data_IF_698271850094
#
_entry.id   IF_698271850094
#
_cell.length_a   1.000
_cell.length_b   1.000
_cell.length_c   1.000
_cell.angle_alpha   90.00
_cell.angle_beta   90.00
_cell.angle_gamma   90.00
#
_symmetry.space_group_name_H-M   'P 1'
#
loop_
_entity.id
_entity.type
_entity.pdbx_description
1 polymer ?
#
# COMPACT_ATOMS: atom_id res chain seq x y z
N UNK A 1 26.99 27.22 7.86
CA UNK A 1 26.67 25.52 7.32
C UNK A 1 27.69 24.15 6.95
N UNK A 2 27.97 23.62 7.58
CA UNK A 2 28.86 22.47 6.94
C UNK A 2 28.32 21.43 5.92
N UNK A 3 28.95 20.72 5.39
CA UNK A 3 28.36 19.69 4.35
C UNK A 3 27.86 18.50 5.40
N UNK A 4 26.33 18.08 5.01
CA UNK A 4 26.43 16.58 5.99
C UNK A 4 27.13 15.82 5.38
N UNK A 5 28.30 14.68 5.89
CA UNK A 5 28.95 13.46 5.34
C UNK A 5 27.87 12.70 5.39
N UNK A 6 26.80 12.12 6.10
CA UNK A 6 25.87 10.98 5.77
C UNK A 6 24.66 10.92 6.52
N UNK A 7 23.57 10.56 5.85
CA UNK A 7 22.46 10.81 6.80
C UNK A 7 22.10 9.74 7.91
N UNK A 8 21.35 10.17 9.22
CA UNK A 8 21.33 9.73 10.10
C UNK A 8 20.53 8.18 10.17
N UNK A 9 20.14 7.95 9.49
CA UNK A 9 19.32 6.57 8.96
C UNK A 9 20.34 5.73 8.92
N UNK A 10 21.34 5.74 8.09
CA UNK A 10 22.65 5.28 7.42
C UNK A 10 24.15 5.32 8.52
N UNK A 11 23.63 5.47 9.38
CA UNK A 11 25.22 5.71 10.61
C UNK A 11 25.19 4.04 10.74
N UNK A 12 25.75 3.28 10.53
CA UNK A 12 26.02 2.09 10.97
C UNK A 12 27.60 1.54 11.51
N UNK A 13 27.87 0.34 11.94
CA UNK A 13 29.13 -0.24 12.24
C UNK A 13 30.43 0.48 11.20
N UNK A 14 30.36 0.47 10.05
CA UNK A 14 30.83 0.72 9.11
C UNK A 14 31.31 2.01 9.56
N UNK A 15 30.55 2.91 10.40
CA UNK A 15 31.32 4.56 10.33
C UNK A 15 32.27 4.49 11.67
N UNK A 16 32.14 3.13 12.55
CA UNK A 16 32.68 3.53 13.83
C UNK A 16 34.12 4.36 13.36
N UNK A 17 34.43 5.15 14.77
CA UNK A 17 35.35 5.83 15.21
C UNK A 17 35.50 6.93 13.99
N UNK A 18 34.77 7.02 13.04
CA UNK A 18 34.67 8.37 12.00
C UNK A 18 33.93 9.53 12.38
N UNK A 19 34.49 10.78 12.24
CA UNK A 19 33.81 11.79 12.87
C UNK A 19 32.56 11.93 11.40
N UNK A 20 31.53 12.41 11.95
CA UNK A 20 29.94 12.53 11.09
C UNK A 20 29.52 13.86 11.62
N UNK A 21 28.69 14.73 10.65
CA UNK A 21 27.97 15.58 10.74
C UNK A 21 27.05 15.22 9.89
N UNK A 22 25.85 15.30 10.75
CA UNK A 22 24.46 15.23 10.74
C UNK A 22 23.86 16.31 10.92
N UNK A 23 22.66 16.35 9.88
CA UNK A 23 21.32 17.20 9.67
C UNK A 23 20.22 16.80 9.71
N UNK A 24 19.29 16.93 11.18
CA UNK A 24 17.85 16.35 10.77
C UNK A 24 17.18 17.08 11.59
N UNK A 25 15.75 16.78 12.28
CA UNK A 25 14.62 16.77 13.23
C UNK A 25 15.22 15.97 14.35
N UNK A 26 15.13 16.81 15.43
CA UNK A 26 14.75 16.38 17.34
C UNK A 26 13.35 15.51 17.11
N UNK A 27 13.70 13.98 17.05
CA UNK A 27 12.51 13.15 17.05
C UNK A 27 12.01 13.18 18.88
N UNK A 28 13.18 12.91 19.65
CA UNK A 28 13.06 12.43 21.02
C UNK A 28 14.14 12.95 21.80
N UNK A 29 13.71 13.60 22.93
CA UNK A 29 14.90 14.07 23.61
C UNK A 29 14.68 13.42 25.34
N UNK A 30 15.59 12.87 25.99
CA UNK A 30 15.76 12.37 26.98
C UNK A 30 17.08 12.59 27.95
N UNK A 31 16.86 13.01 28.99
CA UNK A 31 17.49 13.74 30.01
C UNK A 31 17.67 12.60 31.25
N UNK A 32 18.91 12.47 31.45
CA UNK A 32 19.65 11.13 32.26
C UNK A 32 20.72 11.18 33.19
N UNK A 33 20.27 12.61 34.20
CA UNK A 33 21.07 12.65 34.85
C UNK A 33 22.32 13.63 34.78
N UNK A 34 22.26 14.58 33.77
CA UNK A 34 23.90 14.84 33.39
C UNK A 34 24.18 14.32 31.52
N UNK A 35 23.20 13.24 31.21
CA UNK A 35 23.46 12.87 29.92
C UNK A 35 22.67 13.37 29.08
N UNK A 36 22.13 14.17 28.40
CA UNK A 36 21.36 14.25 27.42
C UNK A 36 21.23 13.21 25.80
N UNK A 37 20.15 12.15 25.79
CA UNK A 37 20.14 11.34 24.55
C UNK A 37 19.15 11.95 23.67
N UNK A 38 19.25 12.14 22.08
CA UNK A 38 18.62 12.59 21.34
C UNK A 38 18.34 11.39 20.22
N UNK A 39 17.38 11.28 19.96
CA UNK A 39 17.35 10.86 18.60
C UNK A 39 16.73 11.68 16.99
N UNK A 40 18.00 11.68 16.47
CA UNK A 40 17.58 12.44 15.13
C UNK A 40 17.47 11.92 14.15
N UNK A 41 16.44 12.25 13.36
CA UNK A 41 15.84 12.10 12.62
C UNK A 41 16.23 12.83 11.02
N UNK A 42 16.06 12.19 10.43
CA UNK A 42 15.77 12.49 8.71
C UNK A 42 15.24 11.64 7.75
N UNK A 43 15.09 11.90 6.36
CA UNK A 43 14.94 11.01 5.47
C UNK A 43 14.98 9.36 5.41
N UNK A 44 16.38 8.73 5.75
CA UNK A 44 16.36 7.93 5.97
C UNK A 44 16.86 7.33 6.92
N UNK A 45 16.41 7.74 8.16
CA UNK A 45 15.54 6.87 9.33
C UNK A 45 16.25 7.89 10.86
N UNK A 46 16.55 7.18 11.65
CA UNK A 46 16.86 7.72 13.00
C UNK A 46 17.97 7.46 13.14
N UNK A 47 18.87 7.91 13.89
CA UNK A 47 20.23 7.32 14.84
C UNK A 47 20.09 8.33 16.26
N UNK A 48 20.74 7.50 17.10
CA UNK A 48 20.80 8.25 18.86
C UNK A 48 22.01 9.21 18.76
N UNK A 49 21.87 10.26 19.35
CA UNK A 49 23.04 10.99 19.07
C UNK A 49 23.23 11.47 21.03
N UNK A 50 24.33 11.35 21.58
CA UNK A 50 24.77 11.70 22.77
C UNK A 50 25.33 12.29 22.85
N UNK A 51 25.18 13.67 24.22
CA UNK A 51 25.73 14.59 24.78
C UNK A 51 26.04 14.53 26.40
N UNK A 52 27.48 14.18 26.41
CA UNK A 52 28.35 13.81 27.73
C UNK A 52 29.02 14.73 27.21
N UNK A 53 28.63 15.43 29.22
CA UNK A 53 29.90 16.73 29.29
C UNK A 53 31.50 16.33 29.60
N UNK A 54 31.55 15.65 29.51
CA UNK A 54 33.03 14.83 29.51
C UNK A 54 33.60 14.67 28.04
N UNK A 55 33.04 14.89 27.20
CA UNK A 55 33.20 15.01 25.81
C UNK A 55 32.96 16.44 25.47
N UNK A 56 31.94 16.96 25.31
CA UNK A 56 31.82 17.82 25.18
C UNK A 56 30.37 19.03 25.73
N UNK A 57 31.02 19.80 26.97
CA UNK A 57 30.17 20.78 28.28
C UNK A 57 29.83 22.03 27.50
N UNK A 58 29.85 22.55 26.22
CA UNK A 58 29.47 23.59 25.46
C UNK A 58 28.35 22.60 24.69
N UNK A 59 28.30 21.71 23.63
CA UNK A 59 27.57 20.78 23.58
C UNK A 59 26.42 20.60 23.77
N UNK A 60 26.38 19.77 25.49
CA UNK A 60 25.73 19.48 26.11
C UNK A 60 24.85 21.25 26.61
N UNK A 61 25.24 22.03 27.13
CA UNK A 61 24.63 23.19 27.20
C UNK A 61 23.55 23.88 26.11
N UNK A 62 23.83 23.33 25.23
CA UNK A 62 23.02 23.85 23.76
C UNK A 62 21.95 22.87 23.94
N UNK A 63 22.39 21.19 23.91
CA UNK A 63 21.15 20.55 23.97
C UNK A 63 20.58 19.97 25.22
N UNK A 64 20.42 21.07 26.47
CA UNK A 64 19.57 21.20 27.54
C UNK A 64 18.31 22.48 26.89
N UNK A 65 18.79 23.09 25.85
CA UNK A 65 17.59 24.32 25.14
C UNK A 65 16.84 23.17 23.92
N UNK A 66 17.72 22.06 23.27
CA UNK A 66 16.42 21.41 22.13
C UNK A 66 15.51 20.60 22.82
N UNK A 67 14.38 20.95 21.30
CA UNK A 67 12.84 20.63 21.74
C UNK A 67 12.57 19.73 20.74
N UNK A 68 11.60 18.98 20.98
CA UNK A 68 11.25 18.23 20.02
C UNK A 68 10.73 19.00 18.55
N UNK A 69 11.60 18.51 17.25
CA UNK A 69 11.34 18.78 15.93
C UNK A 69 12.22 19.78 15.85
N UNK A 70 12.95 20.94 16.28
CA UNK A 70 14.25 21.45 16.30
C UNK A 70 14.57 20.96 15.31
N UNK A 71 15.59 21.89 14.20
CA UNK A 71 16.44 21.45 13.24
C UNK A 71 17.91 21.93 13.28
N UNK A 72 19.10 20.42 13.59
CA UNK A 72 19.88 20.83 14.36
C UNK A 72 20.90 19.94 13.33
N UNK A 73 22.22 20.83 13.52
CA UNK A 73 23.42 20.13 12.89
C UNK A 73 24.18 19.93 13.98
N UNK A 74 24.23 18.69 14.19
CA UNK A 74 25.64 17.88 14.61
C UNK A 74 26.99 17.53 14.25
N UNK A 75 27.93 17.67 14.80
CA UNK A 75 29.08 17.26 14.46
C UNK A 75 29.87 16.36 15.93
N UNK A 76 29.96 14.83 15.43
CA UNK A 76 30.31 13.96 16.79
C UNK A 76 31.02 12.75 16.13
N UNK A 77 31.72 11.72 16.61
CA UNK A 77 32.70 10.59 16.66
C UNK A 77 31.02 9.25 16.53
N UNK A 78 31.21 8.32 15.73
CA UNK A 78 30.21 7.20 16.26
C UNK A 78 31.29 6.13 16.85
N UNK A 79 30.31 5.91 17.77
CA UNK A 79 30.40 5.10 18.81
C UNK A 79 29.59 4.00 19.18
N UNK A 80 30.02 2.47 19.09
CA UNK A 80 29.19 1.60 19.67
C UNK A 80 28.56 1.69 20.93
N UNK A 81 27.50 1.03 20.82
CA UNK A 81 26.36 0.90 22.27
C UNK A 81 27.17 0.11 22.96
N UNK A 82 26.35 0.31 24.03
CA UNK A 82 26.69 -0.76 25.51
C UNK A 82 25.67 -1.92 24.75
N UNK A 83 26.32 -3.54 25.29
CA UNK A 83 25.12 -4.30 24.86
C UNK A 83 23.78 -4.11 25.56
N UNK A 84 23.46 -3.75 26.71
CA UNK A 84 22.66 -3.32 27.36
C UNK A 84 21.20 -2.74 26.60
N UNK A 85 22.22 -1.45 25.84
CA UNK A 85 21.79 -0.23 25.11
C UNK A 85 21.03 -0.41 24.06
N UNK A 86 21.37 -1.56 23.52
CA UNK A 86 20.98 -1.87 21.85
C UNK A 86 20.05 -1.84 21.71
N UNK A 87 19.11 -0.50 20.52
CA UNK A 87 17.97 -0.60 20.04
C UNK A 87 17.78 -1.06 18.87
N UNK A 88 17.28 -2.99 18.90
CA UNK A 88 16.87 -3.53 17.64
C UNK A 88 15.35 -2.74 16.49
N UNK A 89 14.41 -1.44 17.20
CA UNK A 89 13.57 -1.18 16.52
C UNK A 89 14.24 -0.29 15.08
N UNK A 90 15.17 0.21 15.32
CA UNK A 90 16.03 0.92 14.45
C UNK A 90 17.38 0.19 13.78
N UNK A 91 17.62 0.84 12.43
CA UNK A 91 18.79 -0.29 12.15
C UNK A 91 19.98 0.74 12.42
N UNK A 92 19.76 1.79 13.01
CA UNK A 92 21.23 2.30 13.65
C UNK A 92 21.46 1.93 14.96
N UNK A 93 20.58 0.71 15.41
CA UNK A 93 20.32 0.48 17.03
C UNK A 93 21.84 0.11 17.61
N UNK A 94 22.52 -0.48 16.99
CA UNK A 94 24.43 -0.65 17.73
C UNK A 94 24.83 -0.13 17.71
N UNK A 95 24.75 1.70 17.33
CA UNK A 95 25.68 2.34 17.22
C UNK A 95 25.48 4.05 17.97
N UNK A 96 25.44 4.99 18.41
CA UNK A 96 25.52 6.14 18.69
C UNK A 96 26.36 6.87 17.94
N UNK A 97 25.83 8.50 18.25
CA UNK A 97 27.01 9.43 17.77
C UNK A 97 27.50 10.33 19.19
N UNK A 98 28.70 10.37 19.65
CA UNK A 98 29.18 10.84 20.51
C UNK A 98 29.05 12.75 19.84
N UNK A 99 28.29 13.36 20.39
CA UNK A 99 28.30 14.79 20.13
C UNK A 99 30.14 15.89 20.50
N UNK A 100 30.47 15.90 19.73
CA UNK A 100 31.50 17.50 20.10
C UNK A 100 30.96 18.70 19.54
N UNK A 101 30.01 18.89 18.96
CA UNK A 101 29.53 20.54 18.68
C UNK A 101 27.90 20.02 18.40
N UNK A 102 27.50 21.07 18.39
CA UNK A 102 25.52 20.98 17.64
C UNK A 102 25.43 22.70 17.22
N UNK A 103 24.89 23.03 16.39
CA UNK A 103 24.26 23.93 15.94
C UNK A 103 22.55 23.88 15.48
N UNK A 104 21.60 24.57 16.62
CA UNK A 104 20.44 24.83 16.13
C UNK A 104 20.15 25.74 14.81
N UNK A 105 19.99 25.20 14.13
CA UNK A 105 19.76 25.97 12.84
C UNK A 105 18.25 26.41 12.25
N UNK A 106 17.43 25.85 13.12
CA UNK A 106 15.65 26.40 13.36
C UNK A 106 14.87 25.78 14.77
N UNK A 107 14.48 26.42 15.08
CA UNK A 107 13.31 26.49 16.34
C UNK A 107 12.30 25.88 15.43
N UNK A 108 11.46 25.17 16.03
CA UNK A 108 10.29 24.36 16.10
C UNK A 108 9.10 25.24 17.17
N UNK A 109 8.33 25.47 16.89
CA UNK A 109 7.02 25.61 17.49
C UNK A 109 6.55 24.16 17.99
N UNK A 110 5.44 24.22 19.26
CA UNK A 110 5.16 22.89 19.38
C UNK A 110 3.96 22.62 18.18
N UNK A 111 4.28 21.21 17.76
CA UNK A 111 3.48 20.49 16.31
C UNK A 111 2.24 20.12 17.46
N UNK A 112 0.86 20.33 16.12
CA UNK A 112 -0.31 20.21 16.98
C UNK A 112 -0.90 18.95 16.93
N UNK A 113 -0.04 18.08 16.99
CA UNK A 113 0.25 16.37 17.11
C UNK A 113 1.58 15.74 17.19
N UNK A 114 1.44 14.88 17.66
CA UNK A 114 2.72 14.00 17.91
C UNK A 114 2.97 13.71 16.92
N UNK A 115 4.54 13.97 16.53
CA UNK A 115 5.24 13.29 15.16
C UNK A 115 5.81 12.04 15.50
N UNK A 116 6.04 11.92 16.25
CA UNK A 116 7.06 10.81 17.01
C UNK A 116 6.34 9.58 17.67
N UNK A 117 5.18 9.72 17.52
CA UNK A 117 4.11 8.69 18.34
C UNK A 117 3.74 7.62 16.79
N UNK A 118 4.18 6.20 17.15
CA UNK A 118 2.88 5.05 16.48
C UNK A 118 1.71 5.25 16.82
N UNK A 119 0.75 5.08 15.99
CA UNK A 119 -0.86 4.91 15.90
C UNK A 119 -1.23 6.20 16.48
N UNK A 120 -0.76 7.39 16.16
CA UNK A 120 -1.52 8.62 16.65
C UNK A 120 -2.56 8.87 16.25
N UNK A 121 -3.77 8.49 17.69
CA UNK A 121 -5.05 8.84 17.20
C UNK A 121 -5.44 10.71 16.86
N UNK A 122 -5.72 10.55 15.57
CA UNK A 122 -5.55 12.51 15.10
C UNK A 122 -6.58 12.64 14.32
N UNK A 123 -7.75 13.59 14.52
CA UNK A 123 -8.46 13.50 13.65
C UNK A 123 -7.91 13.75 12.00
N UNK A 124 -8.55 12.97 10.69
CA UNK A 124 -7.89 13.13 9.91
C UNK A 124 -8.37 14.45 9.31
N UNK A 125 -8.83 15.32 9.88
CA UNK A 125 -8.66 16.87 9.28
C UNK A 125 -7.79 17.66 9.78
N UNK A 126 -7.13 17.35 10.56
CA UNK A 126 -6.34 18.21 11.48
C UNK A 126 -4.69 17.90 10.63
N UNK A 127 -4.72 16.35 9.83
CA UNK A 127 -3.80 15.76 9.58
C UNK A 127 -3.89 16.16 8.17
N UNK A 128 -4.85 16.35 7.75
CA UNK A 128 -4.49 17.16 6.39
C UNK A 128 -4.21 18.55 6.22
N UNK A 129 -4.88 19.45 7.52
CA UNK A 129 -4.53 20.94 7.39
C UNK A 129 -3.39 20.98 7.54
N UNK A 130 -2.04 20.14 8.43
CA UNK A 130 -1.00 20.12 8.88
C UNK A 130 -0.70 18.89 7.83
N UNK A 131 -0.57 18.75 7.01
CA UNK A 131 0.01 17.61 5.87
C UNK A 131 1.41 17.75 6.19
N UNK A 132 1.88 18.74 6.05
CA UNK A 132 3.52 18.68 5.64
C UNK A 132 4.35 18.54 6.92
N UNK A 133 3.43 18.48 7.71
CA UNK A 133 4.03 17.56 9.38
C UNK A 133 4.02 15.96 9.73
N UNK A 134 2.03 15.65 9.36
CA UNK A 134 1.93 14.20 8.73
C UNK A 134 2.89 13.34 7.96
N UNK A 135 3.67 14.33 6.81
CA UNK A 135 4.88 13.59 6.08
C UNK A 135 5.78 13.22 6.64
N UNK A 136 5.82 14.03 7.68
CA UNK A 136 7.65 13.69 8.54
C UNK A 136 7.03 12.18 9.42
N UNK A 137 5.74 11.33 9.57
CA UNK A 137 5.68 10.42 10.13
C UNK A 137 5.80 9.35 9.36
N UNK A 138 7.08 8.59 10.47
CA UNK A 138 7.50 7.53 9.56
C UNK A 138 7.01 6.14 8.65
N UNK A 139 5.66 6.27 9.09
CA UNK A 139 4.55 4.82 8.22
C UNK A 139 4.66 5.91 7.13
N UNK A 140 4.01 7.51 6.80
CA UNK A 140 3.93 8.02 5.05
C UNK A 140 5.21 8.13 4.91
N UNK A 141 6.23 8.98 5.57
CA UNK A 141 7.25 8.52 4.76
C UNK A 141 7.73 7.25 3.93
N UNK A 142 7.69 6.48 4.45
CA UNK A 142 7.70 5.05 4.01
C UNK A 142 7.15 4.58 2.81
N UNK A 143 5.68 5.16 3.11
CA UNK A 143 4.86 5.52 1.75
C UNK A 143 5.29 5.64 0.30
N UNK A 144 5.18 7.30 0.61
CA UNK A 144 6.24 7.34 -0.39
C UNK A 144 7.23 7.27 -0.71
N UNK A 145 8.65 6.37 0.00
CA UNK A 145 9.36 5.70 -0.38
C UNK A 145 9.02 4.67 -1.20
N UNK A 146 8.20 3.80 -0.96
CA UNK A 146 7.78 2.62 -1.15
C UNK A 146 7.34 2.99 -3.00
N UNK A 147 6.07 4.09 -3.01
CA UNK A 147 6.08 4.51 -4.38
C UNK A 147 7.61 4.94 -5.53
N UNK A 148 7.91 5.67 -4.65
CA UNK A 148 9.00 5.68 -5.52
C UNK A 148 9.51 4.53 -5.83
N UNK A 149 10.21 3.99 -5.21
CA UNK A 149 10.67 2.03 -5.95
C UNK A 149 9.88 1.58 -6.50
N UNK A 150 8.55 1.00 -6.34
CA UNK A 150 7.69 0.65 -7.55
C UNK A 150 7.93 1.14 -8.79
N UNK A 151 7.70 2.70 -8.75
CA UNK A 151 8.03 3.45 -10.12
C UNK A 151 8.78 2.68 -10.94
N UNK A 152 9.98 3.30 -10.07
CA UNK A 152 11.63 3.09 -10.38
C UNK A 152 11.67 1.64 -10.97
N UNK A 153 11.02 0.19 -10.11
CA UNK A 153 11.53 -0.83 -10.52
C UNK A 153 10.32 -0.78 -11.60
N UNK A 154 9.59 -0.37 -12.14
CA UNK A 154 8.39 -0.40 -12.93
C UNK A 154 9.30 0.12 -14.62
N UNK A 155 9.78 1.10 -14.50
CA UNK A 155 10.85 2.05 -15.68
C UNK A 155 11.94 0.93 -15.77
N UNK A 156 12.41 0.18 -15.01
CA UNK A 156 13.57 -0.42 -14.96
C UNK A 156 13.71 -1.42 -15.61
N UNK A 157 12.45 -2.13 -15.75
CA UNK A 157 11.78 -4.01 -16.26
C UNK A 157 11.24 -3.19 -17.52
N UNK A 158 10.44 -2.18 -18.01
CA UNK A 158 10.08 -2.09 -19.37
C UNK A 158 11.21 -1.23 -20.33
N UNK A 159 11.88 -0.79 -19.82
CA UNK A 159 13.48 0.01 -20.81
C UNK A 159 14.19 -1.54 -20.69
N UNK A 160 14.27 -2.35 -19.86
CA UNK A 160 14.98 -3.51 -20.20
C UNK A 160 14.47 -4.04 -21.14
N UNK A 161 13.26 -4.47 -21.28
CA UNK A 161 12.79 -5.16 -22.42
C UNK A 161 12.13 -4.46 -23.27
N UNK A 162 12.45 -3.29 -23.58
CA UNK A 162 12.89 -2.69 -25.08
C UNK A 162 11.67 -1.75 -25.11
N UNK A 163 10.84 -1.19 -23.93
CA UNK A 163 10.03 0.10 -24.40
C UNK A 163 10.33 1.66 -24.42
N UNK A 164 9.49 1.92 -24.63
CA UNK A 164 10.15 3.62 -24.85
C UNK A 164 9.19 4.06 -23.85
N UNK A 165 9.51 5.16 -23.10
CA UNK A 165 9.18 5.97 -22.31
C UNK A 165 9.04 7.05 -23.21
N UNK A 166 7.31 7.74 -23.25
CA UNK A 166 6.94 8.73 -24.15
C UNK A 166 5.80 9.53 -23.80
N UNK A 167 6.12 10.82 -23.45
CA UNK A 167 5.18 11.64 -22.66
C UNK A 167 4.78 11.63 -23.62
N UNK A 168 3.13 12.31 -23.23
CA UNK A 168 1.75 12.75 -24.41
C UNK A 168 1.23 14.03 -23.97
N UNK A 169 0.48 14.90 -24.76
CA UNK A 169 0.12 16.26 -24.52
C UNK A 169 -1.59 15.72 -23.13
N UNK A 170 -1.46 16.76 -22.25
CA UNK A 170 -2.20 16.88 -21.42
C UNK A 170 -3.42 17.25 -21.33
N UNK A 171 -3.15 18.94 -22.01
CA UNK A 171 -4.01 19.69 -22.69
C UNK A 171 -4.85 18.75 -23.92
N UNK A 172 -5.57 18.28 -24.57
CA UNK A 172 -5.86 17.32 -25.14
C UNK A 172 -7.48 17.93 -25.87
N UNK A 173 -7.81 17.04 -26.76
CA UNK A 173 -8.80 17.12 -27.72
C UNK A 173 -10.17 16.47 -26.69
N UNK A 174 -11.61 16.53 -25.92
CA UNK A 174 -12.61 15.72 -25.47
C UNK A 174 -12.14 14.58 -26.75
N UNK A 175 -11.93 12.99 -25.73
CA UNK A 175 -12.29 11.95 -26.29
C UNK A 175 -13.15 10.99 -25.52
N UNK A 176 -13.97 10.57 -25.94
CA UNK A 176 -14.90 9.51 -25.72
C UNK A 176 -14.39 7.64 -24.42
N UNK A 177 -14.39 7.99 -23.60
CA UNK A 177 -13.47 6.99 -23.11
C UNK A 177 -14.05 6.12 -21.87
N UNK A 178 -15.42 6.39 -21.92
CA UNK A 178 -16.48 6.06 -20.48
C UNK A 178 -16.39 7.18 -19.34
N UNK A 179 -15.84 7.52 -19.32
CA UNK A 179 -15.95 8.51 -18.32
C UNK A 179 -16.27 10.38 -18.95
N UNK A 180 -16.86 11.05 -18.28
CA UNK A 180 -17.00 12.53 -17.87
C UNK A 180 -15.57 13.28 -18.07
N UNK A 181 -15.08 13.96 -18.97
CA UNK A 181 -13.96 14.70 -19.34
C UNK A 181 -13.79 15.65 -18.02
N UNK A 182 -12.69 16.30 -17.11
CA UNK A 182 -12.50 17.34 -17.11
C UNK A 182 -12.33 18.60 -18.24
N UNK A 183 -12.65 19.94 -18.06
CA UNK A 183 -12.49 20.89 -19.38
C UNK A 183 -11.80 21.77 -18.61
N UNK A 184 -11.31 22.48 -19.30
CA UNK A 184 -10.27 23.43 -19.22
C UNK A 184 -10.53 24.55 -20.47
N UNK A 185 -11.38 26.07 -20.31
CA UNK A 185 -11.20 26.53 -20.74
C UNK A 185 -10.03 27.59 -21.68
N UNK A 186 -10.45 27.76 -22.93
CA UNK A 186 -9.44 27.97 -23.40
C UNK A 186 -9.52 29.94 -23.76
N UNK A 187 -8.40 30.20 -23.24
CA UNK A 187 -8.16 31.80 -22.90
C UNK A 187 -7.92 32.42 -24.49
N UNK A 188 -7.75 31.30 -25.24
CA UNK A 188 -7.21 32.09 -26.81
C UNK A 188 -8.47 32.15 -27.98
N UNK A 189 -9.36 30.85 -27.24
CA UNK A 189 -10.36 30.72 -28.73
C UNK A 189 -11.90 30.61 -27.99
N UNK A 190 -12.77 31.70 -27.70
CA UNK A 190 -13.45 32.17 -27.03
C UNK A 190 -14.53 30.90 -27.32
N UNK A 191 -15.49 29.86 -26.10
CA UNK A 191 -16.60 29.22 -26.32
C UNK A 191 -15.38 27.46 -26.20
N UNK A 192 -14.39 27.30 -26.65
CA UNK A 192 -13.69 26.43 -26.79
C UNK A 192 -12.90 25.78 -25.58
N UNK A 193 -12.75 24.66 -25.55
CA UNK A 193 -12.23 23.60 -24.20
C UNK A 193 -10.91 23.04 -25.03
N UNK A 194 -10.47 22.92 -23.96
CA UNK A 194 -9.78 21.69 -23.51
C UNK A 194 -10.07 20.46 -22.51
N UNK A 195 -9.60 19.29 -22.97
CA UNK A 195 -10.11 18.38 -21.92
C UNK A 195 -8.69 17.73 -21.14
N UNK A 196 -9.01 17.21 -20.07
CA UNK A 196 -7.71 16.40 -19.32
C UNK A 196 -8.16 15.37 -19.90
N UNK A 197 -6.94 14.51 -19.91
CA UNK A 197 -6.75 12.98 -20.62
C UNK A 197 -7.28 12.17 -19.25
N UNK A 198 -8.29 10.92 -19.85
CA UNK A 198 -8.74 10.00 -19.31
C UNK A 198 -8.09 8.88 -19.34
N UNK A 199 -6.95 8.69 -20.14
CA UNK A 199 -5.98 8.28 -20.29
C UNK A 199 -5.13 8.74 -21.70
N UNK A 200 -4.00 8.21 -22.30
CA UNK A 200 -3.15 8.49 -23.35
C UNK A 200 -3.32 7.74 -24.34
N UNK A 201 -5.14 7.08 -24.61
CA UNK A 201 -5.37 6.30 -25.33
C UNK A 201 -5.20 6.34 -27.18
N UNK A 202 -5.68 7.64 -27.33
CA UNK A 202 -5.35 8.09 -28.59
C UNK A 202 -3.61 8.01 -29.43
N UNK A 203 -3.29 8.61 -28.57
CA UNK A 203 -1.76 8.90 -28.35
C UNK A 203 -0.70 7.90 -29.01
N UNK A 204 -0.90 6.95 -28.02
CA UNK A 204 -0.48 5.15 -27.63
C UNK A 204 -0.73 4.75 -29.13
N UNK A 205 -2.03 5.08 -29.50
CA UNK A 205 -2.56 4.13 -31.16
C UNK A 205 -1.77 4.81 -32.23
N UNK A 206 -1.40 6.19 -31.69
CA UNK A 206 -0.75 6.75 -32.72
C UNK A 206 0.84 6.31 -32.80
N UNK A 207 1.35 6.10 -31.47
CA UNK A 207 2.55 5.95 -31.40
C UNK A 207 2.88 4.34 -31.97
N UNK A 208 2.14 3.49 -32.01
CA UNK A 208 2.01 2.01 -32.54
C UNK A 208 1.76 1.87 -33.98
N UNK A 209 0.82 3.16 -34.48
CA UNK A 209 1.11 3.14 -36.41
C UNK A 209 2.25 3.81 -36.57
N UNK A 210 2.74 4.82 -35.91
CA UNK A 210 3.85 5.07 -36.22
C UNK A 210 5.58 4.25 -36.09
N UNK A 211 5.30 2.70 -35.58
CA UNK A 211 6.22 2.08 -35.33
C UNK A 211 7.30 1.73 -34.59
N UNK A 212 6.72 2.77 -32.98
CA UNK A 212 7.65 2.39 -32.25
C UNK A 212 7.13 0.95 -31.21
N UNK A 213 6.75 0.13 -31.59
CA UNK A 213 5.86 -1.36 -30.90
C UNK A 213 5.65 -1.57 -29.86
N UNK A 214 6.75 -0.82 -28.85
CA UNK A 214 6.58 -1.01 -27.49
C UNK A 214 6.61 0.47 -26.70
N UNK A 215 5.28 0.62 -26.23
CA UNK A 215 5.10 2.26 -25.19
C UNK A 215 5.14 1.93 -23.80
N UNK A 216 5.19 2.92 -23.19
CA UNK A 216 4.80 2.64 -21.82
C UNK A 216 5.09 4.81 -20.96
N UNK A 217 4.31 4.76 -20.46
CA UNK A 217 4.19 6.13 -19.43
C UNK A 217 3.66 6.10 -18.20
N UNK A 218 3.93 6.13 -17.12
CA UNK A 218 3.70 6.87 -16.14
C UNK A 218 3.51 7.86 -16.18
N UNK A 219 1.70 8.00 -16.14
CA UNK A 219 1.06 9.46 -16.57
C UNK A 219 -0.61 9.62 -15.84
N UNK A 220 -0.39 10.83 -15.09
CA UNK A 220 -2.06 11.13 -14.68
C UNK A 220 -2.83 11.57 -15.67
N UNK A 221 -4.03 10.30 -14.75
CA UNK A 221 -5.33 10.47 -15.78
C UNK A 221 -6.26 11.20 -14.85
N UNK A 222 -7.63 11.50 -15.34
CA UNK A 222 -8.55 12.39 -15.09
C UNK A 222 -9.84 11.41 -15.38
N UNK A 223 -10.37 11.38 -14.32
CA UNK A 223 -11.94 11.29 -14.79
C UNK A 223 -12.84 12.00 -13.78
N UNK A 224 -14.10 12.64 -14.49
CA UNK A 224 -15.15 13.08 -13.51
C UNK A 224 -16.13 11.79 -13.24
N UNK A 225 -15.92 11.19 -11.81
CA UNK A 225 -16.94 10.25 -11.47
C UNK A 225 -17.10 10.72 -10.34
N UNK A 226 -17.90 9.42 -9.88
CA UNK A 226 -18.40 9.90 -8.54
C UNK A 226 -17.12 9.14 -7.59
N UNK A 227 -16.86 9.87 -6.52
CA UNK A 227 -15.77 9.05 -5.75
C UNK A 227 -16.41 7.77 -4.80
N UNK A 228 -15.39 6.78 -5.00
CA UNK A 228 -15.43 5.91 -4.12
C UNK A 228 -14.03 5.55 -3.19
N UNK A 229 -14.09 4.81 -2.36
CA UNK A 229 -12.82 4.19 -1.55
C UNK A 229 -11.88 4.11 -1.92
N UNK A 230 -11.53 4.14 -3.38
CA UNK A 230 -10.88 3.55 -4.49
C UNK A 230 -10.68 4.47 -5.75
N UNK A 231 -11.44 5.11 -5.52
CA UNK A 231 -11.32 5.58 -6.89
C UNK A 231 -11.27 7.28 -6.68
N UNK A 232 -10.55 7.87 -6.79
CA UNK A 232 -10.28 9.48 -7.16
C UNK A 232 -10.34 10.07 -8.68
N UNK A 233 -10.73 11.34 -8.73
CA UNK A 233 -10.98 12.32 -9.74
C UNK A 233 -9.45 12.22 -10.79
N UNK A 234 -8.10 12.46 -10.00
CA UNK A 234 -7.04 12.51 -10.60
C UNK A 234 -6.04 11.12 -9.51
N UNK A 235 -5.81 10.37 -10.81
CA UNK A 235 -4.42 8.92 -10.38
C UNK A 235 -3.64 8.65 -11.22
N UNK A 236 -2.50 7.95 -10.91
CA UNK A 236 -1.54 7.52 -11.44
C UNK A 236 -1.31 6.32 -12.57
N UNK A 237 -2.06 6.25 -14.04
CA UNK A 237 -1.26 4.83 -14.36
C UNK A 237 -0.16 4.58 -14.96
N UNK A 238 0.08 3.09 -14.71
CA UNK A 238 1.08 2.79 -15.92
C UNK A 238 0.77 2.27 -17.02
N UNK A 239 0.33 3.18 -18.24
CA UNK A 239 0.06 3.13 -19.68
C UNK A 239 0.72 2.19 -20.30
N UNK A 240 0.98 1.16 -20.64
CA UNK A 240 1.22 0.63 -21.99
C UNK A 240 0.88 -0.16 -22.61
N UNK A 241 1.64 0.06 -24.02
CA UNK A 241 0.93 -0.61 -25.41
C UNK A 241 1.87 -1.39 -25.92
N UNK A 242 1.68 -2.44 -26.96
CA UNK A 242 2.23 -3.06 -27.80
C UNK A 242 1.72 -3.59 -29.19
N UNK A 243 2.65 -3.60 -29.97
CA UNK A 243 2.46 -4.55 -31.38
C UNK A 243 2.91 -5.00 -31.15
N UNK A 244 2.06 -6.12 -32.43
CA UNK A 244 2.77 -7.96 -32.73
C UNK A 244 2.54 -9.05 -32.32
N UNK A 245 1.69 -8.45 -30.32
CA UNK A 245 1.33 -9.41 -30.01
C UNK A 245 0.73 -10.32 -29.42
N UNK A 246 0.22 -10.79 -28.75
CA UNK A 246 -1.27 -11.87 -28.21
C UNK A 246 -1.53 -11.61 -27.14
N UNK A 247 -2.48 -12.23 -26.38
CA UNK A 247 -3.38 -11.99 -25.30
C UNK A 247 -2.23 -12.42 -24.34
N UNK A 248 -1.44 -13.82 -24.39
CA UNK A 248 -0.21 -14.26 -23.54
C UNK A 248 0.84 -13.69 -23.38
N UNK A 249 1.48 -13.05 -24.30
CA UNK A 249 2.38 -11.65 -24.35
C UNK A 249 2.35 -10.70 -23.52
N UNK A 250 1.38 -10.43 -23.31
CA UNK A 250 0.88 -9.56 -22.61
C UNK A 250 0.57 -9.93 -21.52
N UNK A 251 -0.04 -10.89 -20.99
CA UNK A 251 0.12 -11.02 -19.43
C UNK A 251 1.04 -11.52 -19.10
N UNK A 252 1.60 -12.40 -19.87
CA UNK A 252 3.47 -12.90 -19.38
C UNK A 252 4.19 -11.70 -19.12
N UNK A 253 4.50 -10.63 -20.02
CA UNK A 253 4.98 -9.30 -19.38
C UNK A 253 4.70 -8.48 -18.49
N UNK A 254 3.29 -8.54 -18.10
CA UNK A 254 2.08 -8.14 -16.85
C UNK A 254 2.89 -8.95 -15.66
N UNK A 255 3.00 -10.20 -15.59
CA UNK A 255 3.34 -10.83 -14.57
C UNK A 255 4.75 -11.04 -14.18
N UNK A 256 5.71 -10.84 -14.76
CA UNK A 256 6.91 -10.67 -14.53
C UNK A 256 7.15 -9.30 -14.18
N UNK A 257 6.56 -8.14 -14.63
CA UNK A 257 6.91 -7.25 -14.45
C UNK A 257 6.34 -7.12 -12.96
N UNK A 258 5.07 -7.44 -12.17
CA UNK A 258 4.59 -7.26 -11.16
C UNK A 258 5.54 -8.44 -10.02
N UNK A 259 5.88 -9.64 -10.46
CA UNK A 259 7.02 -10.18 -9.68
C UNK A 259 8.24 -9.60 -9.15
N UNK A 260 8.82 -8.66 -10.39
CA UNK A 260 9.92 -8.02 -9.92
C UNK A 260 9.79 -6.90 -9.59
N UNK A 261 8.51 -6.23 -9.30
CA UNK A 261 8.39 -5.26 -8.01
C UNK A 261 8.31 -5.52 -7.04
N UNK A 262 7.18 -6.71 -6.52
CA UNK A 262 7.29 -7.37 -5.25
C UNK A 262 8.67 -7.40 -4.94
N UNK A 263 9.49 -8.44 -5.62
CA UNK A 263 11.47 -8.76 -5.40
C UNK A 263 11.75 -7.28 -4.88
N UNK A 264 11.55 -6.27 -6.12
CA UNK A 264 12.21 -5.60 -5.62
C UNK A 264 11.97 -4.41 -4.40
N UNK A 265 10.93 -4.03 -4.69
CA UNK A 265 10.34 -3.30 -2.94
C UNK A 265 10.03 -4.09 -1.70
N UNK A 266 9.53 -5.48 -1.98
CA UNK A 266 9.23 -6.08 -0.64
C UNK A 266 10.20 -7.40 -0.50
N UNK A 267 11.38 -7.55 -0.93
CA UNK A 267 12.32 -8.07 -1.00
C UNK A 267 11.64 -9.88 -0.99
N UNK A 268 10.53 -9.81 -1.44
CA UNK A 268 9.63 -11.44 -1.43
C UNK A 268 9.85 -11.73 -3.29
N UNK A 269 10.25 -13.32 -3.09
CA UNK A 269 10.14 -13.83 -4.53
C UNK A 269 8.40 -14.30 -4.55
N UNK A 270 7.84 -14.08 -5.38
CA UNK A 270 6.66 -14.91 -6.00
C UNK A 270 7.22 -15.62 -6.82
N UNK A 271 6.30 -16.98 -6.63
CA UNK A 271 6.29 -18.57 -7.41
C UNK A 271 5.59 -17.89 -8.35
N UNK A 272 5.81 -18.28 -9.84
CA UNK A 272 4.79 -18.38 -11.09
C UNK A 272 5.02 -19.66 -11.77
N UNK A 273 4.08 -19.65 -12.70
CA UNK A 273 3.38 -18.50 -13.42
C UNK A 273 1.94 -18.09 -12.00
N UNK A 274 1.13 -17.31 -12.32
CA UNK A 274 -0.12 -17.02 -11.74
C UNK A 274 -1.19 -17.96 -12.28
N UNK A 275 -2.27 -18.52 -11.38
CA UNK A 275 -2.94 -19.05 -11.47
C UNK A 275 -4.09 -18.54 -12.68
N UNK A 276 -3.96 -19.27 -13.75
CA UNK A 276 -5.15 -18.72 -14.82
C UNK A 276 -6.55 -18.76 -14.74
N UNK A 277 -7.11 -18.33 -14.54
CA UNK A 277 -8.68 -18.58 -14.43
C UNK A 277 -9.77 -17.93 -15.49
N UNK A 278 -11.01 -18.44 -16.45
CA UNK A 278 -11.77 -17.83 -16.85
C UNK A 278 -13.11 -16.97 -16.05
N UNK A 279 -13.28 -16.26 -16.79
CA UNK A 279 -14.07 -15.74 -15.98
C UNK A 279 -15.77 -16.67 -15.77
N UNK A 280 -15.98 -17.92 -16.61
CA UNK A 280 -16.91 -18.76 -16.25
C UNK A 280 -16.59 -19.76 -14.60
N UNK A 281 -15.44 -19.83 -14.74
CA UNK A 281 -14.85 -20.57 -13.72
C UNK A 281 -14.95 -19.22 -12.18
N UNK A 282 -13.95 -18.68 -12.66
CA UNK A 282 -14.21 -17.48 -11.09
C UNK A 282 -15.69 -17.35 -10.50
N UNK A 283 -16.86 -17.14 -11.71
CA UNK A 283 -18.30 -16.99 -11.19
C UNK A 283 -18.53 -18.07 -10.85
N UNK A 284 -18.58 -19.25 -11.42
CA UNK A 284 -18.66 -20.73 -10.86
C UNK A 284 -17.86 -20.93 -9.62
N UNK A 285 -16.71 -20.99 -8.88
CA UNK A 285 -16.55 -21.14 -7.80
C UNK A 285 -16.29 -20.55 -6.69
N UNK A 286 -16.29 -18.97 -7.06
CA UNK A 286 -16.19 -18.01 -6.36
C UNK A 286 -17.37 -16.69 -6.23
N UNK A 287 -18.54 -17.12 -7.56
CA UNK A 287 -19.43 -16.19 -7.37
C UNK A 287 -18.72 -14.45 -7.47
N UNK A 288 -17.37 -14.43 -8.06
CA UNK A 288 -17.36 -13.04 -7.92
C UNK A 288 -15.90 -13.07 -9.43
N UNK A 289 -16.02 -11.97 -10.00
CA UNK A 289 -14.88 -11.75 -11.13
C UNK A 289 -13.17 -11.53 -10.46
N UNK A 290 -13.58 -11.24 -9.04
CA UNK A 290 -12.24 -10.76 -8.06
C UNK A 290 -11.89 -12.17 -7.22
N UNK A 291 -11.97 -13.19 -7.64
CA UNK A 291 -12.20 -14.17 -6.18
C UNK A 291 -11.04 -14.28 -5.25
N UNK A 292 -10.76 -14.19 -4.00
CA UNK A 292 -9.97 -14.27 -3.26
C UNK A 292 -9.56 -15.68 -2.90
N UNK A 293 -8.66 -15.77 -3.45
CA UNK A 293 -7.78 -17.47 -3.28
C UNK A 293 -7.19 -17.59 -2.25
N UNK A 294 -6.51 -16.87 -1.38
CA UNK A 294 -6.45 -17.00 0.00
C UNK A 294 -6.99 -18.05 1.69
N UNK A 295 -7.62 -18.32 0.62
CA UNK A 295 -8.27 -19.24 2.18
C UNK A 295 -9.48 -20.59 0.90
N UNK A 296 -9.77 -21.81 1.49
CA UNK A 296 -10.50 -22.77 0.90
C UNK A 296 -12.26 -22.86 1.49
N UNK A 297 -12.79 -21.84 0.48
CA UNK A 297 -14.10 -21.63 0.75
C UNK A 297 -14.49 -21.59 -0.54
N UNK A 298 -14.79 -22.70 -1.44
CA UNK A 298 -15.27 -22.12 -2.90
C UNK A 298 -16.69 -22.63 -2.79
N UNK A 299 -17.12 -22.20 -3.57
CA UNK A 299 -18.86 -22.63 -4.00
C UNK A 299 -18.77 -23.31 -4.42
N UNK A 300 -19.57 -24.58 -4.10
CA UNK A 300 -19.57 -26.25 -4.69
C UNK A 300 -21.20 -26.43 -5.12
N UNK A 301 -21.69 -26.85 -6.73
CA UNK A 301 -22.73 -26.84 -7.23
C UNK A 301 -23.05 -28.31 -6.24
N UNK A 302 -24.38 -28.08 -5.69
CA UNK A 302 -24.98 -29.29 -5.27
C UNK A 302 -26.74 -29.36 -5.85
N UNK A 303 -26.95 -28.50 -7.10
CA UNK A 303 -27.92 -29.14 -7.90
C UNK A 303 -28.91 -30.40 -7.62
N UNK A 304 -27.41 -31.28 -8.19
CA UNK A 304 -27.71 -32.80 -8.69
C UNK A 304 -28.54 -33.66 -7.38
N UNK A 305 -27.60 -33.08 -5.90
CA UNK A 305 -28.14 -33.42 -4.70
C UNK A 305 -29.79 -33.03 -4.59
N UNK A 306 -30.36 -31.34 -4.71
CA UNK A 306 -31.07 -31.44 -4.68
C UNK A 306 -32.28 -31.23 -5.38
N UNK A 307 -32.16 -32.12 -6.47
CA UNK A 307 -33.21 -33.16 -7.38
C UNK A 307 -33.71 -34.53 -6.69
N UNK A 308 -32.72 -34.84 -6.29
CA UNK A 308 -33.01 -36.70 -5.45
C UNK A 308 -33.29 -36.43 -4.06
N UNK A 309 -32.88 -34.93 -3.06
CA UNK A 309 -33.69 -34.73 -2.11
C UNK A 309 -35.24 -34.19 -1.72
N UNK A 310 -36.18 -34.62 -0.95
CA UNK A 310 -37.63 -34.55 -0.74
C UNK A 310 -37.59 -33.11 0.34
N UNK A 311 -36.81 -32.05 -0.42
CA UNK A 311 -36.65 -30.56 0.09
C UNK A 311 -36.81 -30.13 -0.92
N UNK A 312 -38.48 -29.32 -0.80
CA UNK A 312 -39.29 -28.36 -1.92
C UNK A 312 -38.66 -27.28 -2.30
N UNK A 313 -38.45 -26.58 -1.54
CA UNK A 313 -37.27 -25.33 -2.09
C UNK A 313 -35.75 -25.64 -2.65
N UNK A 314 -35.45 -26.82 -3.03
CA UNK A 314 -34.34 -27.17 -3.47
C UNK A 314 -34.83 -27.72 -4.68
N UNK A 315 -36.02 -28.64 -4.64
CA UNK A 315 -36.39 -28.85 -6.12
C UNK A 315 -37.22 -27.98 -6.52
N UNK A 316 -37.83 -27.33 -6.13
CA UNK A 316 -38.23 -25.84 -6.84
C UNK A 316 -37.52 -25.18 -7.83
N UNK A 317 -36.18 -25.19 -7.09
CA UNK A 317 -35.04 -24.31 -7.66
C UNK A 317 -34.60 -24.94 -9.03
N UNK A 318 -34.19 -26.27 -8.47
CA UNK A 318 -33.92 -27.10 -9.84
C UNK A 318 -34.64 -27.10 -10.80
N UNK A 319 -35.80 -27.54 -11.27
CA UNK A 319 -37.73 -27.39 -11.96
C UNK A 319 -37.25 -26.02 -12.76
N UNK A 320 -37.29 -24.77 -11.81
CA UNK A 320 -37.03 -23.47 -12.52
C UNK A 320 -35.63 -23.34 -13.24
N UNK A 321 -34.52 -24.37 -13.93
CA UNK A 321 -33.29 -24.18 -14.37
C UNK A 321 -32.30 -23.02 -13.35
N UNK A 322 -32.92 -23.14 -11.70
CA UNK A 322 -31.80 -22.65 -10.82
C UNK A 322 -30.58 -23.50 -10.24
N UNK A 323 -29.97 -22.94 -9.48
CA UNK A 323 -28.58 -23.68 -9.35
C UNK A 323 -28.52 -23.29 -8.00
N UNK A 324 -28.15 -24.68 -6.91
CA UNK A 324 -28.05 -24.70 -5.82
C UNK A 324 -26.64 -24.66 -5.79
N UNK A 325 -25.76 -23.63 -4.60
CA UNK A 325 -24.77 -23.56 -4.47
C UNK A 325 -24.40 -23.74 -2.65
N UNK A 326 -23.39 -24.40 -1.94
CA UNK A 326 -23.01 -24.96 -1.13
C UNK A 326 -21.62 -24.33 -0.56
N UNK A 327 -21.22 -23.81 0.40
CA UNK A 327 -19.94 -23.69 0.81
C UNK A 327 -19.80 -24.52 2.21
N UNK A 328 -18.30 -24.92 2.25
CA UNK A 328 -18.49 -25.72 3.31
C UNK A 328 -16.82 -24.60 4.80
N UNK A 329 -17.73 -24.74 5.71
CA UNK A 329 -16.96 -24.25 6.63
C UNK A 329 -16.13 -25.12 7.97
N UNK A 330 -15.06 -25.54 7.44
CA UNK A 330 -14.49 -26.83 7.90
C UNK A 330 -13.74 -26.19 9.65
N UNK A 331 -14.11 -26.88 10.33
CA UNK A 331 -14.01 -26.99 11.64
C UNK A 331 -14.50 -26.08 12.48
N UNK A 332 -15.69 -25.38 11.37
CA UNK A 332 -17.28 -24.29 12.45
C UNK A 332 -18.16 -24.67 12.79
N UNK A 333 -18.28 -26.51 12.90
CA UNK A 333 -19.37 -26.91 13.26
C UNK A 333 -19.66 -26.75 15.13
N UNK A 334 -18.89 -27.07 15.85
CA UNK A 334 -18.80 -26.58 17.46
C UNK A 334 -18.52 -24.97 17.61
N UNK A 335 -18.11 -23.75 16.96
CA UNK A 335 -18.06 -22.32 16.48
C UNK A 335 -18.46 -21.51 16.62
N UNK A 336 -19.91 -21.96 15.86
CA UNK A 336 -21.44 -21.51 15.46
C UNK A 336 -22.42 -21.78 16.32
N UNK A 337 -22.79 -21.11 17.27
CA UNK A 337 -24.43 -21.16 17.76
C UNK A 337 -25.27 -21.24 16.62
N UNK A 338 -26.69 -21.18 17.55
CA UNK A 338 -27.79 -21.51 16.48
C UNK A 338 -28.02 -20.20 16.36
N UNK A 339 -27.68 -19.28 17.53
CA UNK A 339 -27.80 -18.01 17.20
C UNK A 339 -27.26 -17.21 15.72
N UNK A 340 -25.83 -17.48 16.26
CA UNK A 340 -24.51 -17.42 14.95
C UNK A 340 -25.23 -17.52 13.25
N UNK A 341 -25.77 -18.33 13.45
CA UNK A 341 -27.12 -19.33 11.92
C UNK A 341 -27.50 -18.23 11.77
N UNK A 342 -28.98 -17.99 12.86
CA UNK A 342 -29.71 -16.86 12.34
C UNK A 342 -29.44 -15.31 12.02
N UNK A 343 -28.28 -14.95 12.48
CA UNK A 343 -27.43 -13.89 12.43
C UNK A 343 -26.94 -14.15 10.62
N UNK A 344 -26.28 -15.40 9.75
CA UNK A 344 -26.17 -15.20 9.21
C UNK A 344 -27.11 -15.38 8.27
N UNK A 345 -27.98 -15.92 8.71
CA UNK A 345 -29.66 -15.68 7.76
C UNK A 345 -29.98 -14.48 7.73
N UNK A 346 -30.09 -13.58 8.24
CA UNK A 346 -30.41 -12.55 8.52
C UNK A 346 -29.37 -11.69 7.64
N UNK A 347 -28.30 -12.11 7.34
CA UNK A 347 -26.80 -11.13 6.57
C UNK A 347 -27.31 -11.76 4.97
N UNK A 348 -27.10 -13.50 5.02
CA UNK A 348 -27.75 -13.61 3.62
C UNK A 348 -29.22 -12.56 3.07
N UNK A 349 -30.22 -12.97 3.64
CA UNK A 349 -31.54 -11.74 2.93
C UNK A 349 -31.48 -10.48 2.66
N UNK A 350 -30.11 -9.77 3.38
CA UNK A 350 -29.64 -8.56 2.72
C UNK A 350 -29.62 -8.52 0.63
N UNK A 351 -29.08 -9.86 0.52
CA UNK A 351 -28.44 -9.57 -0.93
C UNK A 351 -29.67 -10.67 -1.42
N UNK A 352 -30.92 -10.56 -0.74
CA UNK A 352 -31.64 -11.42 -1.72
C UNK A 352 -32.01 -13.01 -1.86
N UNK A 353 -31.77 -13.69 -0.49
CA UNK A 353 -31.31 -14.39 -0.04
C UNK A 353 -32.70 -15.14 0.71
N UNK A 354 -33.58 -15.79 0.71
CA UNK A 354 -35.25 -16.39 1.08
C UNK A 354 -34.97 -16.78 2.31
N UNK A 355 -34.06 -17.48 2.73
CA UNK A 355 -33.06 -18.09 4.07
C UNK A 355 -31.68 -18.96 3.39
N UNK A 356 -31.42 -19.05 4.90
CA UNK A 356 -29.77 -20.11 4.69
C UNK A 356 -29.96 -21.51 4.99
N UNK A 357 -29.79 -22.12 4.34
CA UNK A 357 -30.14 -23.74 4.32
C UNK A 357 -28.51 -24.60 5.26
N UNK A 358 -28.88 -24.95 6.21
CA UNK A 358 -27.31 -25.58 6.74
C UNK A 358 -27.59 -26.73 7.51
N UNK A 359 -26.30 -27.54 7.30
CA UNK A 359 -26.15 -29.04 8.42
C UNK A 359 -24.77 -28.29 8.91
N UNK A 360 -24.32 -29.56 9.98
CA UNK A 360 -23.41 -29.54 10.76
C UNK A 360 -23.31 -31.58 10.57
N UNK A 361 -21.72 -31.30 9.98
CA UNK A 361 -21.10 -32.38 10.32
C UNK A 361 -20.83 -32.87 12.21
N UNK A 362 -21.49 -33.88 12.43
CA UNK A 362 -20.96 -34.27 14.01
C UNK A 362 -20.69 -35.52 13.65
N UNK A 363 -20.15 -35.96 14.96
CA UNK A 363 -19.78 -37.11 15.07
C UNK A 363 -20.70 -38.63 14.54
N UNK A 364 -22.00 -38.32 15.22
CA UNK A 364 -23.14 -39.23 14.89
C UNK A 364 -23.94 -38.83 13.75
N UNK A 365 -23.32 -38.40 12.96
CA UNK A 365 -24.22 -37.84 11.50
C UNK A 365 -24.18 -36.66 11.39
N UNK A 366 -25.54 -36.21 10.62
CA UNK A 366 -26.02 -34.72 10.70
C UNK A 366 -26.77 -34.01 11.06
N UNK A 367 -26.38 -32.61 11.99
CA UNK A 367 -27.03 -32.18 12.73
C UNK A 367 -27.74 -31.07 11.85
N UNK A 368 -28.90 -30.39 12.21
CA UNK A 368 -29.53 -29.10 11.40
C UNK A 368 -30.94 -28.73 10.69
N UNK A 369 -31.61 -27.93 10.29
CA UNK A 369 -32.72 -27.89 10.09
C UNK A 369 -33.07 -28.94 8.79
N UNK A 370 -32.01 -28.75 8.11
CA UNK A 370 -32.30 -29.75 6.91
C UNK A 370 -31.92 -30.88 6.78
N UNK A 371 -31.03 -31.63 7.99
CA UNK A 371 -30.66 -32.75 8.25
C UNK A 371 -31.35 -34.01 7.55
N UNK A 372 -32.32 -34.10 7.94
CA UNK A 372 -33.83 -34.66 7.83
C UNK A 372 -33.79 -35.26 6.64
N UNK A 373 -33.40 -34.41 5.40
CA UNK A 373 -33.41 -34.73 4.42
C UNK A 373 -32.09 -35.44 3.14
N UNK A 374 -31.34 -35.97 4.27
CA UNK A 374 -30.25 -36.53 3.58
C UNK A 374 -29.91 -37.87 4.01
N UNK A 375 -31.44 -38.39 4.63
CA UNK A 375 -31.29 -39.53 5.19
C UNK A 375 -31.94 -40.90 3.87
#
# INVERSE_FOLDING_TARGET
MSKRTTYCGLVTEDLLDEKVTLKGWVHNRRDLGGLIFVDLRDREGIVQIVFNPDFSEEALKVAETVRSEYVVEVQGVVTKRDPETINPKIKTGQVEVQVSNIEIINKSETPPFAINEENVNVDENIRLKYRYLDLRRQELAQTFKMRHQTTRSIRQYLDDNGFFDIETPVLTKSTPEGARDYLVPSRVHEGEFYALPQSPQLFKQLLMISGFDKYYQIVKCFRDEDLRADRQPEFTQVDIEMSFVDQEDVISMGEEMLRKVVKDVKGIDVEGPFPRMTYAEAMDRYGSDKPDTRFDMELINVSQLGKDMDFKVFKDTVENEGEIKAIVAEGAADQYTRKDMDSLTEFVNIYGAKGLAWVKVVEDGLSGPIARFFE
#
